data_IF_162227246682
#
_entry.id   IF_162227246682
#
_cell.length_a   1.000
_cell.length_b   1.000
_cell.length_c   1.000
_cell.angle_alpha   90.00
_cell.angle_beta   90.00
_cell.angle_gamma   90.00
#
_symmetry.space_group_name_H-M   'P 1'
#
loop_
_entity.id
_entity.type
_entity.pdbx_description
1 polymer ?
#
# COMPACT_ATOMS: atom_id res chain seq x y z
N UNK A 1 -18.36 12.57 13.14
CA UNK A 1 -17.78 11.56 12.53
C UNK A 1 -18.32 11.22 11.84
N UNK A 2 -19.46 10.59 11.19
CA UNK A 2 -19.64 9.80 10.38
C UNK A 2 -19.01 10.06 9.12
N UNK A 3 -19.53 11.36 8.72
CA UNK A 3 -19.48 11.43 7.29
C UNK A 3 -17.78 11.26 7.22
N UNK A 4 -17.02 11.34 7.88
CA UNK A 4 -15.80 11.40 7.02
C UNK A 4 -15.75 9.67 6.55
N UNK A 5 -16.37 8.95 7.00
CA UNK A 5 -15.59 7.70 7.20
C UNK A 5 -16.23 7.32 5.55
N UNK A 6 -17.00 8.40 5.08
CA UNK A 6 -17.68 7.90 3.28
C UNK A 6 -16.18 7.54 2.16
N UNK A 7 -15.24 8.39 2.96
CA UNK A 7 -14.17 8.40 2.00
C UNK A 7 -13.19 7.33 2.49
N UNK A 8 -13.34 6.73 3.21
CA UNK A 8 -12.44 5.69 4.34
C UNK A 8 -12.86 4.58 3.46
N UNK A 9 -14.30 4.63 3.38
CA UNK A 9 -14.75 3.34 2.77
C UNK A 9 -14.26 2.92 1.63
N UNK A 10 -14.09 4.14 0.48
CA UNK A 10 -13.43 4.18 -1.19
C UNK A 10 -12.46 3.26 -0.34
N UNK A 11 -11.63 3.59 0.29
CA UNK A 11 -10.02 2.79 0.69
C UNK A 11 -10.55 1.72 0.26
N UNK A 12 -11.44 1.41 0.98
CA UNK A 12 -11.68 -0.64 1.01
C UNK A 12 -12.15 -1.26 -0.43
N UNK A 13 -12.78 -1.00 -1.14
CA UNK A 13 -12.99 -1.31 -2.00
C UNK A 13 -12.45 -1.50 -3.57
N UNK A 14 -11.33 -1.06 -3.59
CA UNK A 14 -11.01 -1.04 -4.97
C UNK A 14 -10.77 -2.18 -5.44
N UNK A 15 -10.31 -2.30 -6.60
CA UNK A 15 -10.58 -3.14 -7.24
C UNK A 15 -9.39 -3.83 -7.48
N UNK A 16 -8.61 -4.90 -7.42
CA UNK A 16 -7.33 -5.39 -7.34
C UNK A 16 -7.04 -5.51 -8.39
N UNK A 17 -5.80 -4.79 -8.41
CA UNK A 17 -5.06 -4.88 -9.87
C UNK A 17 -4.24 -5.86 -9.85
N UNK A 18 -3.98 -5.89 -11.04
CA UNK A 18 -2.54 -6.80 -11.03
C UNK A 18 -1.70 -6.55 -11.10
N UNK A 19 -0.68 -7.41 -10.18
CA UNK A 19 0.44 -7.14 -9.45
C UNK A 19 1.26 -6.28 -10.53
N UNK A 20 1.55 -5.33 -9.90
CA UNK A 20 2.40 -4.59 -10.11
C UNK A 20 3.65 -5.05 -10.37
N UNK A 21 3.97 -4.68 -11.25
CA UNK A 21 4.98 -5.10 -11.52
C UNK A 21 5.72 -4.81 -10.94
N UNK A 22 6.96 -4.65 -10.60
CA UNK A 22 7.26 -3.90 -10.06
C UNK A 22 8.50 -2.92 -10.41
N UNK A 23 7.19 -1.65 -10.76
CA UNK A 23 7.76 -0.78 -11.46
C UNK A 23 9.05 0.26 -11.09
N UNK A 24 9.82 -0.08 -9.76
CA UNK A 24 10.78 0.16 -10.07
C UNK A 24 11.43 -0.02 -11.15
N UNK A 25 11.97 -1.25 -11.16
CA UNK A 25 12.41 -2.01 -11.57
C UNK A 25 12.78 -1.04 -12.94
N UNK A 26 11.64 -0.99 -13.59
CA UNK A 26 11.65 -0.23 -14.84
C UNK A 26 12.71 0.87 -15.39
N UNK A 27 12.71 1.30 -14.06
CA UNK A 27 13.34 2.19 -15.06
C UNK A 27 14.75 2.53 -14.30
N UNK A 28 15.15 1.62 -14.69
CA UNK A 28 16.43 1.88 -14.14
C UNK A 28 17.33 1.58 -15.32
N UNK A 29 16.36 0.84 -16.27
CA UNK A 29 16.58 0.78 -17.74
C UNK A 29 16.96 1.71 -18.75
N UNK A 30 16.43 2.64 -18.19
CA UNK A 30 16.15 4.17 -18.88
C UNK A 30 17.20 4.05 -19.14
N UNK A 31 18.06 3.80 -18.98
CA UNK A 31 19.39 4.28 -19.59
C UNK A 31 19.91 5.13 -18.90
N UNK A 32 19.77 4.90 -17.97
CA UNK A 32 20.67 5.63 -17.45
C UNK A 32 21.16 6.87 -17.24
N UNK A 33 20.75 7.79 -17.65
CA UNK A 33 20.98 8.61 -17.91
C UNK A 33 20.12 9.56 -17.01
N UNK A 34 20.07 10.90 -16.97
CA UNK A 34 19.98 11.92 -16.55
C UNK A 34 18.46 11.43 -15.98
N UNK A 35 18.01 11.24 -16.72
CA UNK A 35 16.43 11.03 -16.18
C UNK A 35 16.22 10.46 -15.48
N UNK A 36 16.53 9.15 -15.05
CA UNK A 36 16.84 9.00 -14.41
C UNK A 36 16.81 9.07 -12.86
N UNK A 37 16.71 10.01 -12.88
CA UNK A 37 17.18 10.53 -11.68
C UNK A 37 15.86 11.02 -11.24
N UNK A 38 15.19 10.78 -12.04
CA UNK A 38 14.16 11.89 -11.95
C UNK A 38 13.25 10.95 -11.26
N UNK A 39 13.89 9.48 -11.66
CA UNK A 39 12.74 8.61 -11.11
C UNK A 39 13.30 8.10 -10.23
N UNK A 40 14.74 8.26 -9.58
CA UNK A 40 14.58 7.73 -8.49
C UNK A 40 14.31 8.26 -7.30
N UNK A 41 13.72 9.38 -7.63
CA UNK A 41 13.03 9.74 -6.85
C UNK A 41 11.89 9.42 -6.02
N UNK A 42 11.16 8.48 -6.63
CA UNK A 42 9.97 8.01 -6.34
C UNK A 42 10.39 6.76 -5.70
N UNK A 43 11.94 5.98 -5.23
CA UNK A 43 12.11 4.77 -4.84
C UNK A 43 10.70 4.65 -3.30
N UNK A 44 10.16 3.56 -3.49
CA UNK A 44 9.37 3.05 -2.56
C UNK A 44 10.17 3.08 -1.42
N UNK A 45 9.56 3.50 -0.11
CA UNK A 45 10.05 3.48 1.36
C UNK A 45 10.12 2.07 1.75
N UNK A 46 8.64 1.68 1.61
CA UNK A 46 8.04 0.28 1.98
C UNK A 46 8.25 -0.66 1.10
N UNK A 47 8.23 -2.10 1.24
CA UNK A 47 8.40 -3.46 0.44
C UNK A 47 7.27 -4.17 0.99
N UNK A 48 6.81 -5.04 0.02
CA UNK A 48 5.76 -6.13 -0.46
C UNK A 48 6.37 -7.15 0.88
N UNK A 49 5.39 -7.09 1.81
CA UNK A 49 5.46 -8.11 3.23
C UNK A 49 5.47 -7.11 4.28
N UNK A 50 5.48 -6.17 4.20
CA UNK A 50 5.82 -5.46 5.35
C UNK A 50 4.39 -4.90 5.67
N UNK A 51 4.74 -4.83 7.39
CA UNK A 51 3.47 -4.15 8.19
C UNK A 51 3.53 -3.07 8.19
N UNK A 52 2.64 -2.26 7.62
CA UNK A 52 2.47 -0.38 8.17
C UNK A 52 1.37 -0.19 8.97
N UNK A 53 1.18 0.85 9.30
CA UNK A 53 0.31 0.94 10.11
C UNK A 53 -0.11 2.87 9.88
N UNK A 54 -1.36 3.14 9.29
CA UNK A 54 -1.94 3.99 9.04
C UNK A 54 -1.68 5.34 9.76
N UNK A 55 -0.82 6.39 9.47
CA UNK A 55 -0.54 7.36 10.73
C UNK A 55 -1.52 8.65 11.49
N UNK A 56 -2.67 8.60 10.74
CA UNK A 56 -3.60 9.11 11.35
C UNK A 56 -4.99 7.79 11.69
N UNK A 57 -5.18 7.01 10.63
CA UNK A 57 -6.36 5.97 11.16
C UNK A 57 -5.83 5.07 12.18
N UNK A 58 -6.65 4.45 12.73
CA UNK A 58 -6.53 3.22 13.38
C UNK A 58 -6.73 2.41 12.60
N UNK A 59 -5.87 1.47 11.71
CA UNK A 59 -5.62 0.33 11.11
C UNK A 59 -4.18 0.16 10.84
N UNK A 60 -3.68 -0.87 10.60
CA UNK A 60 -2.30 -1.29 10.19
C UNK A 60 -2.65 -2.35 8.52
N UNK A 61 -1.55 -3.19 8.38
CA UNK A 61 -1.90 -4.13 7.44
C UNK A 61 -0.40 -4.80 6.98
N UNK A 62 -0.44 -5.70 5.96
CA UNK A 62 0.98 -5.73 4.90
C UNK A 62 0.58 -5.85 3.47
N UNK A 63 1.48 -5.12 2.94
CA UNK A 63 1.73 -4.15 1.75
C UNK A 63 1.67 -5.48 1.14
N UNK A 64 0.78 -5.56 -0.30
CA UNK A 64 0.41 -6.67 -0.75
C UNK A 64 1.12 -6.38 -2.46
N UNK A 65 1.11 -4.86 -2.92
CA UNK A 65 1.36 -4.48 -4.30
C UNK A 65 1.87 -2.99 -3.86
N UNK A 66 2.38 -2.49 -4.82
CA UNK A 66 3.01 -1.29 -4.69
C UNK A 66 3.36 -0.32 -6.05
N UNK A 67 2.37 0.72 -5.93
CA UNK A 67 2.39 2.12 -7.28
C UNK A 67 3.17 2.14 -6.88
N UNK A 68 3.94 3.01 -7.73
CA UNK A 68 4.85 3.79 -7.84
C UNK A 68 4.87 5.49 -7.80
N UNK A 69 3.50 5.57 -8.47
CA UNK A 69 2.65 7.29 -8.14
C UNK A 69 1.24 6.44 -8.45
N UNK A 70 0.42 7.57 -7.76
CA UNK A 70 -1.31 6.91 -7.56
C UNK A 70 -1.57 6.37 -9.01
N UNK A 71 -2.45 5.41 -8.89
CA UNK A 71 -2.36 4.61 -9.99
C UNK A 71 -3.99 4.12 -9.70
N UNK A 72 -4.86 4.87 -9.53
CA UNK A 72 -6.42 4.81 -9.01
C UNK A 72 -7.30 5.90 -9.70
N UNK A 73 -8.46 5.52 -9.49
CA UNK A 73 -9.10 6.51 -10.44
C UNK A 73 -9.62 7.93 -9.72
N UNK A 74 -9.68 8.79 -11.37
CA UNK A 74 -9.79 10.47 -10.25
C UNK A 74 -10.51 10.39 -9.43
N UNK A 75 -11.85 9.83 -9.76
CA UNK A 75 -13.62 9.98 -8.67
C UNK A 75 -12.50 9.29 -7.74
N UNK A 76 -11.95 8.10 -7.18
CA UNK A 76 -11.39 8.04 -6.10
C UNK A 76 -10.58 9.20 -5.81
N UNK A 77 -10.10 9.58 -6.21
CA UNK A 77 -8.88 10.75 -5.25
C UNK A 77 -9.62 11.62 -5.09
N UNK A 78 -10.42 12.00 -5.91
CA UNK A 78 -11.29 13.35 -5.63
C UNK A 78 -12.62 12.98 -4.62
N UNK A 79 -12.92 12.22 -4.24
CA UNK A 79 -13.36 11.93 -3.31
C UNK A 79 -12.51 11.88 -1.49
N UNK A 80 -11.72 12.09 -1.62
CA UNK A 80 -10.64 12.07 -0.16
C UNK A 80 -11.46 13.45 0.11
N UNK A 81 -11.55 13.83 1.14
CA UNK A 81 -11.37 15.42 1.66
C UNK A 81 -10.22 16.39 1.37
N UNK A 82 -10.27 17.63 0.71
CA UNK A 82 -9.13 18.24 0.01
C UNK A 82 -7.59 18.22 1.32
N UNK A 83 -8.20 18.71 2.63
CA UNK A 83 -7.44 18.67 3.12
C UNK A 83 -6.43 17.30 3.67
N UNK A 84 -7.19 16.24 3.18
CA UNK A 84 -6.46 15.41 3.57
C UNK A 84 -6.07 13.95 1.96
N UNK A 85 -5.85 14.70 1.60
CA UNK A 85 -5.77 14.08 0.00
C UNK A 85 -4.45 14.59 -0.46
N UNK A 86 -3.80 13.52 -0.23
CA UNK A 86 -2.23 13.46 -0.37
C UNK A 86 -1.86 13.69 -2.11
N UNK A 87 -0.59 13.98 -2.12
CA UNK A 87 0.30 14.17 -3.56
C UNK A 87 0.00 12.97 -4.14
N UNK A 88 -0.32 13.10 -5.66
CA UNK A 88 -0.45 11.48 -6.53
C UNK A 88 1.05 11.27 -6.67
N UNK A 89 2.26 11.84 -6.35
CA UNK A 89 3.36 11.54 -7.39
C UNK A 89 4.57 11.02 -6.04
N UNK A 90 4.01 10.11 -5.50
CA UNK A 90 4.78 9.45 -4.57
C UNK A 90 4.03 8.12 -4.27
N UNK A 91 4.76 6.84 -4.06
CA UNK A 91 4.03 5.53 -4.22
C UNK A 91 3.00 5.58 -3.36
N UNK A 92 2.05 4.71 -3.68
CA UNK A 92 0.77 4.22 -3.25
C UNK A 92 1.18 3.14 -2.93
N UNK A 93 0.22 2.25 -2.03
CA UNK A 93 0.78 0.56 -1.32
C UNK A 93 -0.73 0.08 -1.18
N UNK A 94 -1.12 -1.24 -1.64
CA UNK A 94 -1.96 -1.88 -1.20
C UNK A 94 -1.85 -2.27 -0.35
N UNK A 95 -2.92 -2.50 0.93
CA UNK A 95 -2.65 -3.61 1.56
C UNK A 95 -3.92 -4.11 2.25
N UNK A 96 -3.47 -5.79 2.45
CA UNK A 96 -4.88 -6.12 3.68
C UNK A 96 -4.91 -5.99 4.81
N UNK A 97 -5.49 -4.78 4.99
CA UNK A 97 -5.75 -4.07 6.26
C UNK A 97 -6.44 -4.58 7.06
N UNK A 98 -6.32 -4.72 8.66
CA UNK A 98 -7.82 -4.67 9.42
C UNK A 98 -7.67 -3.53 10.13
N UNK A 99 -8.85 -3.17 11.21
CA UNK A 99 -8.80 -2.98 12.46
C UNK A 99 -9.68 -3.27 13.34
N UNK A 100 -9.87 -2.86 14.66
CA UNK A 100 -10.77 -3.77 15.25
C UNK A 100 -11.96 -4.71 15.08
N UNK A 101 -12.16 -3.88 14.07
CA UNK A 101 -13.74 -4.46 13.43
C UNK A 101 -13.71 -5.37 11.76
N UNK A 102 -13.37 -5.08 11.24
CA UNK A 102 -13.26 -5.64 10.15
C UNK A 102 -12.11 -5.50 9.21
N UNK A 103 -11.61 -6.29 8.49
CA UNK A 103 -10.86 -6.46 7.34
C UNK A 103 -11.27 -5.95 5.98
N UNK A 104 -10.05 -5.85 5.55
CA UNK A 104 -10.15 -4.71 4.14
C UNK A 104 -9.08 -4.54 3.41
N UNK A 105 -9.30 -4.09 2.29
CA UNK A 105 -7.68 -3.80 1.01
C UNK A 105 -7.81 -1.81 1.25
N UNK A 106 -6.80 -1.61 1.41
CA UNK A 106 -6.73 -0.62 1.86
C UNK A 106 -5.89 0.30 0.81
N UNK A 107 -5.73 1.19 -0.25
CA UNK A 107 -4.56 1.89 -0.68
C UNK A 107 -4.69 3.09 -0.24
N UNK A 108 -2.79 3.47 0.21
CA UNK A 108 -2.64 4.18 0.83
C UNK A 108 -1.24 4.90 0.61
N UNK A 109 -1.34 6.55 0.94
CA UNK A 109 -0.34 7.06 -0.49
C UNK A 109 1.07 6.59 1.35
N UNK A 110 2.23 6.93 0.71
CA UNK A 110 3.34 6.49 1.00
C UNK A 110 3.86 7.81 2.34
N UNK A 111 3.05 8.87 2.61
CA UNK A 111 3.04 10.04 3.46
C UNK A 111 2.31 9.40 4.60
N UNK A 112 1.41 8.39 4.45
CA UNK A 112 0.24 8.44 5.69
C UNK A 112 0.82 7.11 6.44
N UNK A 113 1.88 5.95 5.79
CA UNK A 113 2.23 5.36 6.35
C UNK A 113 3.36 5.52 7.43
N UNK A 114 3.30 4.29 8.60
CA UNK A 114 4.17 4.02 9.22
C UNK A 114 4.76 2.72 9.38
N UNK A 115 6.61 2.38 9.99
CA UNK A 115 6.34 1.09 9.83
C UNK A 115 5.55 0.52 11.08
N UNK A 116 4.88 -0.33 11.27
CA UNK A 116 4.23 -1.07 12.27
C UNK A 116 5.29 -1.87 13.58
N UNK A 117 5.56 -1.80 14.65
CA UNK A 117 6.75 -2.34 15.43
C UNK A 117 6.05 -3.02 16.20
N UNK A 118 4.46 -3.25 16.24
CA UNK A 118 4.40 -4.15 17.32
C UNK A 118 4.17 -5.77 17.41
N UNK A 119 4.48 -5.99 15.86
CA UNK A 119 4.89 -7.53 15.89
C UNK A 119 3.21 -8.10 16.35
N UNK A 120 2.37 -7.64 16.16
CA UNK A 120 1.55 -8.94 16.35
C UNK A 120 0.39 -9.06 15.37
N UNK A 121 0.56 -10.29 14.98
CA UNK A 121 0.33 -10.74 14.12
C UNK A 121 -1.28 -10.08 13.45
N UNK A 122 -1.38 -9.42 11.95
CA UNK A 122 -2.43 -9.25 11.54
C UNK A 122 -3.56 -10.90 11.48
N UNK A 123 -4.56 -10.54 11.10
CA UNK A 123 -5.71 -11.58 11.06
C UNK A 123 -6.71 -11.44 9.69
N UNK A 124 -6.04 -10.66 9.13
CA UNK A 124 -7.20 -10.58 7.98
C UNK A 124 -6.79 -11.96 7.08
N UNK A 125 -7.72 -12.74 6.64
CA UNK A 125 -8.13 -13.85 5.94
C UNK A 125 -6.65 -14.03 4.91
N UNK A 126 -6.99 -13.15 3.70
CA UNK A 126 -6.07 -13.85 2.72
C UNK A 126 -4.43 -13.20 2.85
N UNK A 127 -4.00 -12.92 4.30
CA UNK A 127 -2.45 -12.44 4.21
C UNK A 127 -1.95 -14.02 4.35
N UNK A 128 -2.68 -14.96 4.91
CA UNK A 128 -1.84 -16.48 4.82
C UNK A 128 -2.33 -16.94 2.94
N UNK A 129 -2.85 -16.51 2.14
CA UNK A 129 -2.91 -17.15 0.88
C UNK A 129 -2.24 -16.81 0.36
N UNK A 130 -1.33 -15.00 0.71
CA UNK A 130 -0.57 -14.51 -0.06
C UNK A 130 1.25 -14.74 0.21
N UNK A 131 0.93 -14.74 1.70
CA UNK A 131 2.28 -15.00 2.23
C UNK A 131 2.18 -15.62 3.26
N UNK A 132 3.39 -16.14 3.92
CA UNK A 132 3.73 -16.80 5.15
C UNK A 132 4.58 -15.81 5.93
N UNK A 133 3.95 -16.48 7.67
CA UNK A 133 4.18 -15.28 8.43
C UNK A 133 6.14 -16.20 9.13
N UNK A 134 7.01 -15.00 8.65
CA UNK A 134 8.35 -15.88 8.58
C UNK A 134 9.26 -15.63 10.12
N UNK A 135 8.74 -14.67 11.19
CA UNK A 135 9.11 -14.13 12.17
C UNK A 135 8.06 -13.24 12.90
N UNK A 136 9.26 -12.63 13.89
CA UNK A 136 7.98 -11.94 14.50
C UNK A 136 7.69 -10.96 14.08
N UNK A 137 6.11 -11.10 13.71
CA UNK A 137 5.53 -10.13 12.54
C UNK A 137 5.85 -9.62 11.35
N UNK A 138 6.82 -10.69 10.61
CA UNK A 138 7.26 -10.30 9.34
C UNK A 138 6.40 -11.44 8.13
N UNK A 139 5.87 -11.11 7.31
CA UNK A 139 5.48 -11.64 5.77
C UNK A 139 6.39 -12.06 5.35
N UNK A 140 6.63 -13.18 3.94
CA UNK A 140 7.01 -13.42 2.49
C UNK A 140 6.32 -14.50 1.70
N UNK A 141 5.95 -12.79 0.38
CA UNK A 141 5.39 -14.14 -0.41
C UNK A 141 5.27 -15.25 -0.69
N UNK A 142 4.50 -15.93 -0.94
CA UNK A 142 4.89 -17.74 -1.29
C UNK A 142 5.10 -17.32 -2.67
N UNK A 143 6.09 -18.63 -2.88
CA UNK A 143 5.92 -18.95 -4.28
C UNK A 143 5.32 -19.00 -5.55
N UNK A 144 4.86 -19.12 -6.40
CA UNK A 144 3.67 -18.81 -6.89
C UNK A 144 2.76 -17.79 -7.17
N UNK A 145 2.86 -16.87 -6.04
CA UNK A 145 2.09 -15.62 -5.85
C UNK A 145 2.89 -15.08 -6.35
N UNK A 146 3.86 -15.08 -6.27
CA UNK A 146 4.49 -13.32 -6.95
C UNK A 146 4.48 -13.41 -8.05
N UNK A 147 4.20 -14.02 -9.29
CA UNK A 147 4.15 -13.78 -10.49
C UNK A 147 3.09 -13.60 -10.65
#
# INVERSE_FOLDING_TARGET
GRKHNGWLKSLFGHRRRRAARSPLVLDQRIDGNRRYNAISMHVAKFQIGQVVRHRMFPFRGVIFDVDPQFGNTAEWYESIPEEVRPRKDQPFYHLFAENDRTHYVAYVSEQNLLPDESETPLTHPDILEWFTLTGRGTYELKKGVAN
#
